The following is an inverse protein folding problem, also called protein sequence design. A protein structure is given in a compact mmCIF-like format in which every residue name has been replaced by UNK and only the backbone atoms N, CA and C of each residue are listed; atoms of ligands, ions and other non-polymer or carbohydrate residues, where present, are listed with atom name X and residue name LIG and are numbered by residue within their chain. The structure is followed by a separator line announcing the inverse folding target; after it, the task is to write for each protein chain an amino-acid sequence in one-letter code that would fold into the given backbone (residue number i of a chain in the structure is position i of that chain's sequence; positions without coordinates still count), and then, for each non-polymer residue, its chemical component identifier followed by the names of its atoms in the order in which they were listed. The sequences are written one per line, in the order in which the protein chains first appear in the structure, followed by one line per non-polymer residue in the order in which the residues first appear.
data_IF_487170420457
#
_entry.id   IF_487170420457
#
_cell.length_a   1.000
_cell.length_b   1.000
_cell.length_c   1.000
_cell.angle_alpha   90.00
_cell.angle_beta   90.00
_cell.angle_gamma   90.00
#
_symmetry.space_group_name_H-M   'P 1'
#
loop_
_entity.id
_entity.type
_entity.pdbx_description
1 polymer ?
#
# COMPACT_ATOMS: atom_id res chain seq x y z
N UNK A 1 -48.62 0.80 0.83
CA UNK A 1 -48.25 0.80 -0.35
C UNK A 1 -48.65 0.69 -1.39
N UNK A 2 -49.58 2.38 -1.81
CA UNK A 2 -49.65 2.39 -3.12
C UNK A 2 -49.02 2.39 -4.25
N UNK A 3 -48.72 1.21 -5.77
CA UNK A 3 -48.41 1.23 -6.41
C UNK A 3 -48.39 2.13 -7.25
N UNK A 4 -48.99 3.14 -7.83
CA UNK A 4 -48.96 4.18 -8.08
C UNK A 4 -47.86 5.39 -7.96
N UNK A 5 -47.01 5.44 -8.83
CA UNK A 5 -45.71 6.60 -8.69
C UNK A 5 -46.36 7.93 -9.42
N UNK A 6 -46.74 8.93 -8.53
CA UNK A 6 -47.83 10.03 -8.22
C UNK A 6 -46.57 10.76 -9.77
N UNK A 7 -47.18 10.93 -10.86
CA UNK A 7 -46.51 11.71 -11.66
C UNK A 7 -45.81 13.16 -11.44
N UNK A 8 -46.15 13.37 -10.44
CA UNK A 8 -45.50 14.92 -10.06
C UNK A 8 -44.61 14.99 -8.51
N UNK A 9 -44.25 13.55 -8.16
CA UNK A 9 -43.40 13.39 -7.27
C UNK A 9 -41.78 14.15 -7.40
N UNK A 10 -41.44 13.26 -8.98
CA UNK A 10 -39.92 13.85 -8.73
C UNK A 10 -39.94 15.01 -9.32
N UNK A 11 -40.97 16.33 -10.05
CA UNK A 11 -40.92 17.61 -9.55
C UNK A 11 -40.73 18.24 -8.59
N UNK A 12 -41.74 17.33 -7.50
CA UNK A 12 -41.75 17.70 -6.21
C UNK A 12 -40.20 17.72 -5.25
N UNK A 13 -39.24 16.37 -5.61
CA UNK A 13 -38.70 16.03 -5.12
C UNK A 13 -37.21 17.38 -5.50
N UNK A 14 -37.12 17.45 -6.41
CA UNK A 14 -36.36 18.56 -7.26
C UNK A 14 -36.35 19.92 -6.29
N UNK A 15 -38.01 20.39 -6.17
CA UNK A 15 -38.30 21.22 -5.67
C UNK A 15 -37.64 21.72 -4.24
N UNK A 16 -37.70 20.31 -3.91
CA UNK A 16 -37.44 20.16 -2.44
C UNK A 16 -35.77 20.04 -2.22
N UNK A 17 -35.43 19.52 -3.08
CA UNK A 17 -33.81 19.39 -3.12
C UNK A 17 -33.25 21.07 -3.39
N UNK A 18 -33.62 21.93 -4.23
CA UNK A 18 -33.31 22.76 -4.39
C UNK A 18 -33.48 23.78 -3.42
N UNK A 19 -34.21 23.35 -2.49
CA UNK A 19 -34.95 24.54 -1.10
C UNK A 19 -35.49 25.64 -2.11
N UNK A 20 -36.46 25.21 -3.05
CA UNK A 20 -37.50 26.25 -3.58
C UNK A 20 -38.68 26.29 -3.18
N UNK A 21 -39.45 25.06 -2.38
CA UNK A 21 -40.39 24.80 -1.59
C UNK A 21 -40.80 26.20 -0.27
N UNK A 22 -41.57 26.17 -0.04
CA UNK A 22 -43.14 26.49 -0.70
C UNK A 22 -43.25 27.53 -1.54
N UNK A 23 -42.44 29.04 -1.33
CA UNK A 23 -42.33 30.48 -1.97
C UNK A 23 -42.14 30.33 -3.26
N UNK A 24 -41.34 29.22 -4.04
CA UNK A 24 -40.69 29.61 -5.52
C UNK A 24 -41.10 28.01 -5.92
N UNK A 25 -42.46 27.57 -5.85
CA UNK A 25 -42.71 26.21 -6.65
C UNK A 25 -44.67 26.86 -7.31
N UNK A 26 -44.69 26.39 -8.12
CA UNK A 26 -46.03 26.77 -9.17
C UNK A 26 -46.84 26.25 -8.08
N UNK A 27 -48.07 27.05 -8.05
CA UNK A 27 -49.52 27.01 -7.43
C UNK A 27 -49.87 25.37 -7.24
N UNK A 28 -50.21 25.25 -8.78
CA UNK A 28 -50.76 23.53 -8.85
C UNK A 28 -49.80 22.99 -8.34
N UNK A 29 -48.40 22.46 -7.99
CA UNK A 29 -47.49 22.04 -7.28
C UNK A 29 -47.70 21.74 -5.88
N UNK A 30 -48.63 22.90 -5.49
CA UNK A 30 -49.42 22.87 -3.89
C UNK A 30 -50.53 22.37 -3.75
N UNK A 31 -51.21 22.62 -4.99
CA UNK A 31 -52.95 22.11 -4.75
C UNK A 31 -52.70 20.69 -4.80
N UNK A 32 -51.60 20.03 -5.52
CA UNK A 32 -51.49 18.71 -5.72
C UNK A 32 -50.79 17.93 -4.25
N UNK A 33 -49.79 18.73 -3.18
CA UNK A 33 -49.96 18.36 -1.98
C UNK A 33 -50.74 18.36 -1.17
N UNK A 34 -51.67 19.12 -1.32
CA UNK A 34 -53.09 18.93 -0.17
C UNK A 34 -53.67 17.86 -0.55
N UNK A 35 -53.80 16.92 -1.80
CA UNK A 35 -54.85 16.12 -2.23
C UNK A 35 -53.99 15.05 -2.09
N UNK A 36 -52.42 14.91 -2.14
CA UNK A 36 -51.84 13.54 -2.56
C UNK A 36 -51.05 13.50 -1.10
N UNK A 37 -51.22 12.02 -0.89
CA UNK A 37 -50.71 11.97 1.10
C UNK A 37 -49.40 11.00 0.88
N UNK A 38 -49.00 11.13 -0.68
CA UNK A 38 -47.56 10.39 -0.96
C UNK A 38 -46.34 11.55 -0.64
N UNK A 39 -46.95 12.51 -1.95
CA UNK A 39 -46.82 13.91 -1.97
C UNK A 39 -45.92 14.50 -0.35
N UNK A 40 -47.29 14.61 0.40
CA UNK A 40 -47.67 15.31 1.83
C UNK A 40 -46.37 14.36 2.81
N UNK A 41 -46.24 13.40 2.66
CA UNK A 41 -45.42 12.72 3.32
C UNK A 41 -43.84 13.23 3.10
N UNK A 42 -43.80 12.70 1.83
CA UNK A 42 -42.38 13.33 1.30
C UNK A 42 -42.03 14.74 1.34
N UNK A 43 -42.91 15.86 1.48
CA UNK A 43 -42.51 16.92 2.01
C UNK A 43 -42.18 17.26 3.27
N UNK A 44 -43.20 16.22 4.36
CA UNK A 44 -42.70 16.61 5.62
C UNK A 44 -41.56 15.90 6.31
N UNK A 45 -41.20 14.56 5.40
CA UNK A 45 -39.96 14.05 6.18
C UNK A 45 -38.52 15.08 5.60
N UNK A 46 -38.69 15.67 4.28
CA UNK A 46 -37.89 16.31 4.04
C UNK A 46 -37.26 17.59 4.40
N UNK A 47 -38.45 18.47 4.74
CA UNK A 47 -38.51 19.29 5.58
C UNK A 47 -38.00 19.24 7.47
N UNK A 48 -38.53 18.18 7.73
CA UNK A 48 -37.96 17.82 9.56
C UNK A 48 -36.67 17.11 9.00
N UNK A 49 -36.23 16.72 8.01
CA UNK A 49 -34.41 16.48 8.07
C UNK A 49 -33.97 17.79 7.96
N UNK A 50 -34.56 18.61 7.14
CA UNK A 50 -33.97 20.15 6.51
C UNK A 50 -33.62 20.71 8.26
N UNK A 51 -34.66 20.80 8.62
CA UNK A 51 -35.15 21.20 10.02
C UNK A 51 -33.81 21.01 11.21
N UNK A 52 -34.19 19.33 10.85
CA UNK A 52 -32.90 18.49 11.80
C UNK A 52 -31.44 18.73 11.44
N UNK A 53 -31.43 18.74 10.54
CA UNK A 53 -29.85 19.32 10.14
C UNK A 53 -29.62 20.84 10.45
N UNK A 54 -30.53 21.58 10.56
CA UNK A 54 -30.15 22.96 10.56
C UNK A 54 -29.88 22.98 11.87
N UNK A 55 -30.77 22.44 12.81
CA UNK A 55 -30.78 22.71 14.89
C UNK A 55 -29.15 21.62 14.81
N UNK A 56 -29.10 20.71 14.25
CA UNK A 56 -27.62 19.93 14.75
C UNK A 56 -26.39 20.95 14.56
N UNK A 57 -26.55 21.22 12.49
CA UNK A 57 -25.35 22.40 12.36
C UNK A 57 -25.01 23.86 13.55
N UNK A 58 -26.45 24.10 14.50
CA UNK A 58 -26.70 25.12 15.27
C UNK A 58 -25.96 24.66 16.66
N UNK A 59 -26.11 23.84 16.69
CA UNK A 59 -25.46 22.67 18.25
C UNK A 59 -24.12 22.22 18.06
N UNK A 60 -23.16 21.92 16.93
CA UNK A 60 -22.03 21.63 17.11
C UNK A 60 -21.17 22.29 16.08
N UNK A 61 -20.27 23.14 16.96
CA UNK A 61 -19.23 23.93 16.05
C UNK A 61 -18.47 22.77 15.31
N UNK A 62 -18.67 23.22 14.32
CA UNK A 62 -17.54 22.00 13.05
C UNK A 62 -15.99 22.34 13.57
N UNK A 63 -15.32 21.59 13.95
CA UNK A 63 -14.31 21.61 14.95
C UNK A 63 -13.03 22.24 12.87
N UNK A 64 -12.28 23.24 13.43
CA UNK A 64 -11.60 23.64 12.62
C UNK A 64 -10.78 22.27 11.40
N UNK A 65 -11.28 22.45 10.12
CA UNK A 65 -11.04 21.20 9.27
C UNK A 65 -9.60 21.41 8.88
N UNK A 66 -8.64 22.45 8.80
CA UNK A 66 -7.47 21.61 8.93
C UNK A 66 -7.23 20.55 9.23
N UNK A 67 -7.04 20.00 10.49
CA UNK A 67 -6.70 18.70 11.27
C UNK A 67 -8.02 17.70 10.65
N UNK A 68 -8.46 17.63 10.21
CA UNK A 68 -9.57 16.71 9.37
C UNK A 68 -8.91 16.94 8.34
N UNK A 69 -8.59 16.79 7.46
CA UNK A 69 -7.93 17.33 6.00
C UNK A 69 -6.10 16.97 6.25
N UNK A 70 -5.63 17.66 7.12
CA UNK A 70 -4.14 16.94 7.59
C UNK A 70 -3.94 15.55 7.60
N UNK A 71 -4.78 14.79 8.60
CA UNK A 71 -4.88 13.32 8.73
C UNK A 71 -5.47 12.91 7.92
N UNK A 72 -5.97 13.13 7.06
CA UNK A 72 -6.59 12.91 5.83
C UNK A 72 -5.46 12.57 4.57
N UNK A 73 -4.75 13.55 4.47
CA UNK A 73 -3.38 13.87 4.11
C UNK A 73 -2.25 12.79 4.09
N UNK A 74 -1.92 12.36 5.73
CA UNK A 74 -1.25 11.69 6.39
C UNK A 74 -1.25 10.65 6.17
N UNK A 75 -2.42 9.85 6.41
CA UNK A 75 -2.82 8.17 5.87
C UNK A 75 -2.68 8.43 4.09
N UNK A 76 -2.90 9.01 3.38
CA UNK A 76 -2.27 8.92 1.79
C UNK A 76 -0.72 9.07 1.97
N UNK A 77 -0.02 9.82 2.47
CA UNK A 77 1.27 9.94 2.29
C UNK A 77 1.85 8.48 3.19
N UNK A 78 1.45 8.30 4.73
CA UNK A 78 1.88 6.48 5.11
C UNK A 78 1.86 5.55 3.99
N UNK A 79 0.47 5.51 3.59
CA UNK A 79 0.17 4.49 2.46
C UNK A 79 1.63 4.41 1.59
N UNK A 80 1.61 5.67 0.79
CA UNK A 80 2.85 5.76 0.01
C UNK A 80 4.45 5.55 0.55
N UNK A 81 4.47 5.61 1.76
CA UNK A 81 5.69 5.68 2.47
C UNK A 81 5.95 3.97 3.24
N UNK A 82 5.08 3.34 2.96
CA UNK A 82 5.02 2.18 3.38
C UNK A 82 5.46 1.10 2.45
N UNK A 83 4.72 1.50 1.18
CA UNK A 83 5.33 0.89 -0.14
C UNK A 83 6.94 0.95 -0.38
N UNK A 84 7.47 2.39 0.02
CA UNK A 84 8.62 2.55 -0.65
C UNK A 84 9.74 1.81 0.70
N UNK A 85 9.71 1.67 2.01
CA UNK A 85 10.15 0.93 3.39
C UNK A 85 9.91 -0.38 3.35
N UNK A 86 9.22 -1.20 2.97
CA UNK A 86 9.48 -2.77 2.52
C UNK A 86 10.42 -3.50 1.89
N UNK A 87 11.18 -2.50 1.06
CA UNK A 87 12.06 -3.30 0.46
C UNK A 87 13.61 -2.99 0.97
N UNK A 88 13.22 -1.67 1.53
CA UNK A 88 14.59 -1.70 2.42
C UNK A 88 14.94 -2.58 3.53
N UNK A 89 13.88 -2.46 3.95
CA UNK A 89 13.68 -3.81 5.49
C UNK A 89 14.01 -4.68 5.41
N UNK A 90 13.65 -5.21 3.61
CA UNK A 90 14.64 -6.58 3.55
C UNK A 90 15.57 -6.76 2.92
N UNK A 91 16.05 -6.03 2.47
CA UNK A 91 17.99 -5.65 1.68
C UNK A 91 18.56 -5.51 3.08
N UNK A 92 18.17 -5.36 4.15
CA UNK A 92 18.99 -4.74 5.79
C UNK A 92 18.83 -6.48 5.98
N UNK A 93 17.88 -6.87 6.58
CA UNK A 93 17.95 -8.92 6.40
C UNK A 93 18.98 -9.49 5.70
N UNK A 94 18.41 -9.16 4.48
CA UNK A 94 19.83 -9.98 4.02
C UNK A 94 21.25 -10.01 3.85
N UNK A 95 21.27 -8.85 4.17
CA UNK A 95 23.09 -8.24 4.37
C UNK A 95 23.43 -8.81 5.58
N UNK A 96 22.57 -8.60 6.52
CA UNK A 96 22.98 -9.52 7.53
C UNK A 96 23.20 -10.68 7.38
N UNK A 97 22.34 -11.95 7.07
CA UNK A 97 22.31 -13.38 6.70
C UNK A 97 23.37 -13.35 6.18
N UNK A 98 23.86 -12.84 4.94
CA UNK A 98 25.41 -13.11 4.42
C UNK A 98 26.88 -13.20 5.37
N UNK A 99 26.78 -11.62 6.41
CA UNK A 99 27.55 -11.53 7.05
C UNK A 99 27.86 -12.93 7.95
N UNK A 100 26.75 -13.31 8.48
CA UNK A 100 26.44 -14.41 9.07
C UNK A 100 27.28 -15.64 8.51
N UNK A 101 26.58 -16.15 7.58
CA UNK A 101 27.29 -17.13 6.82
C UNK A 101 28.46 -16.78 6.48
N UNK A 102 28.89 -16.13 6.10
CA UNK A 102 30.23 -15.61 5.87
C UNK A 102 31.23 -15.57 7.27
N UNK A 103 30.69 -15.51 8.25
CA UNK A 103 30.89 -15.58 9.88
C UNK A 103 31.19 -17.14 9.87
N UNK A 104 30.39 -17.69 9.88
CA UNK A 104 30.10 -19.06 10.47
C UNK A 104 31.50 -20.20 9.52
N UNK A 105 31.47 -19.70 8.02
CA UNK A 105 32.20 -20.40 7.17
C UNK A 105 33.67 -19.92 7.52
N UNK A 106 34.05 -18.71 8.04
CA UNK A 106 35.63 -18.49 9.11
C UNK A 106 35.96 -18.87 9.93
N UNK A 107 34.47 -19.23 11.08
CA UNK A 107 35.09 -19.70 12.44
C UNK A 107 34.99 -21.34 12.01
N UNK A 108 34.68 -22.19 11.15
CA UNK A 108 34.03 -23.22 10.70
C UNK A 108 36.14 -23.62 9.96
N UNK A 109 36.45 -22.53 9.23
CA UNK A 109 37.90 -22.99 8.40
C UNK A 109 39.09 -22.36 9.05
N UNK A 110 38.94 -22.10 10.30
CA UNK A 110 39.54 -21.40 11.08
C UNK A 110 41.08 -22.14 11.18
N UNK A 111 41.31 -23.55 10.97
CA UNK A 111 41.95 -24.49 11.38
C UNK A 111 43.19 -24.16 10.10
N UNK A 112 42.56 -23.10 8.76
CA UNK A 112 43.14 -23.30 7.44
C UNK A 112 43.47 -21.61 7.55
N UNK A 113 44.34 -21.09 8.15
CA UNK A 113 44.25 -19.87 8.13
C UNK A 113 45.31 -19.25 7.09
N UNK A 114 46.12 -20.00 6.89
CA UNK A 114 47.17 -19.82 5.43
C UNK A 114 46.36 -20.21 4.48
N UNK A 115 45.75 -20.97 3.96
CA UNK A 115 45.09 -20.62 2.92
C UNK A 115 43.98 -19.69 2.44
N UNK A 116 43.55 -19.23 3.58
CA UNK A 116 42.62 -17.50 3.86
C UNK A 116 43.18 -16.34 3.29
N UNK A 117 44.58 -16.32 4.06
CA UNK A 117 45.23 -15.11 3.72
C UNK A 117 45.87 -15.34 1.92
N UNK A 118 46.22 -16.44 1.90
CA UNK A 118 46.35 -17.07 -0.02
C UNK A 118 45.66 -16.40 -0.80
N UNK A 119 43.77 -16.52 -0.42
CA UNK A 119 42.62 -16.42 -1.25
C UNK A 119 42.25 -15.13 -1.05
N UNK A 120 42.38 -14.26 -0.02
CA UNK A 120 42.74 -12.52 0.22
C UNK A 120 43.38 -12.21 -0.55
N UNK A 121 44.94 -12.81 -0.95
CA UNK A 121 45.78 -11.87 -1.34
C UNK A 121 45.58 -12.12 -2.80
N UNK A 122 45.21 -13.82 -3.19
CA UNK A 122 44.69 -13.43 -4.71
C UNK A 122 42.91 -13.07 -5.06
N UNK A 123 42.60 -12.02 -4.17
CA UNK A 123 41.25 -11.04 -4.30
C UNK A 123 41.83 -9.73 -4.70
N UNK A 124 43.16 -9.43 -4.22
CA UNK A 124 43.56 -8.22 -3.92
C UNK A 124 44.50 -8.05 -5.47
N UNK A 125 45.02 -9.01 -5.84
CA UNK A 125 45.86 -9.36 -7.56
C UNK A 125 44.80 -9.17 -8.34
N UNK A 126 44.70 -8.58 -8.68
CA UNK A 126 43.05 -8.01 -10.27
C UNK A 126 43.11 -8.88 -11.34
N UNK A 127 42.96 -10.64 -10.85
CA UNK A 127 43.09 -11.72 -12.10
C UNK A 127 41.99 -11.83 -11.90
N UNK A 128 41.11 -11.71 -11.30
CA UNK A 128 39.19 -12.40 -10.75
C UNK A 128 38.42 -12.57 -11.99
N UNK A 129 38.96 -12.29 -13.82
CA UNK A 129 38.55 -12.76 -14.62
C UNK A 129 39.04 -14.10 -15.38
N UNK A 130 39.87 -14.56 -14.91
CA UNK A 130 40.74 -15.84 -15.85
C UNK A 130 39.59 -17.30 -15.07
N UNK A 131 38.71 -17.96 -16.15
CA UNK A 131 38.00 -18.71 -15.80
C UNK A 131 39.33 -20.17 -15.57
N UNK A 132 40.60 -20.02 -16.23
CA UNK A 132 41.32 -21.27 -15.85
C UNK A 132 41.25 -21.38 -14.39
N UNK A 133 41.61 -20.24 -13.48
CA UNK A 133 41.84 -20.39 -12.48
C UNK A 133 40.44 -20.68 -11.30
N UNK A 134 39.48 -20.51 -11.90
CA UNK A 134 38.23 -21.16 -10.72
C UNK A 134 38.35 -22.13 -11.38
N UNK A 135 38.78 -23.14 -12.25
CA UNK A 135 38.50 -24.88 -12.81
C UNK A 135 39.44 -25.31 -12.02
N UNK A 136 40.56 -24.68 -11.42
CA UNK A 136 41.69 -25.08 -10.85
C UNK A 136 41.65 -25.61 -9.24
N UNK A 137 40.96 -24.21 -9.05
CA UNK A 137 40.33 -24.11 -7.87
C UNK A 137 39.29 -25.02 -7.09
N UNK A 138 38.55 -25.49 -7.92
CA UNK A 138 37.56 -26.12 -8.17
C UNK A 138 37.83 -27.86 -7.94
N UNK A 139 38.76 -28.32 -8.87
CA UNK A 139 39.28 -29.51 -8.99
C UNK A 139 39.98 -29.71 -8.03
N UNK A 140 40.66 -28.45 -7.12
CA UNK A 140 41.45 -29.34 -5.87
C UNK A 140 40.49 -28.94 -4.68
N UNK A 141 39.38 -28.69 -4.63
CA UNK A 141 38.54 -28.47 -3.83
C UNK A 141 38.06 -29.95 -3.27
N UNK A 142 38.20 -30.29 -1.83
CA UNK A 142 37.45 -31.20 -1.48
C UNK A 142 35.89 -31.46 -1.58
N UNK A 143 35.15 -32.04 -1.79
CA UNK A 143 34.03 -32.26 -2.41
C UNK A 143 33.03 -31.87 -1.21
N UNK A 144 33.44 -31.81 0.20
CA UNK A 144 32.73 -30.80 0.96
C UNK A 144 32.70 -29.51 0.98
N UNK A 145 34.06 -28.68 0.55
CA UNK A 145 33.91 -27.28 0.24
C UNK A 145 33.34 -26.96 -1.06
N UNK A 146 32.85 -28.10 -1.99
CA UNK A 146 32.53 -27.80 -3.42
C UNK A 146 30.89 -27.85 -2.76
N UNK A 147 30.31 -28.42 -2.03
CA UNK A 147 28.92 -28.49 -2.11
C UNK A 147 29.07 -27.39 -0.80
N UNK A 148 29.68 -26.74 -0.33
CA UNK A 148 29.21 -25.35 0.79
C UNK A 148 29.53 -24.49 -0.68
N UNK A 149 30.38 -24.31 -1.95
CA UNK A 149 30.48 -23.30 -2.61
C UNK A 149 29.42 -23.16 -3.36
N UNK A 150 28.86 -24.49 -3.80
CA UNK A 150 27.44 -24.16 -4.50
C UNK A 150 26.31 -24.16 -3.88
N UNK A 151 26.40 -24.23 -2.53
CA UNK A 151 25.42 -23.57 -1.86
C UNK A 151 25.27 -21.90 -1.66
N UNK A 152 26.17 -21.83 -1.32
CA UNK A 152 26.85 -20.04 -1.34
C UNK A 152 26.37 -19.45 -2.31
N UNK A 153 26.83 -19.76 -3.74
CA UNK A 153 26.30 -19.48 -5.02
C UNK A 153 24.68 -19.19 -5.39
N UNK A 154 24.22 -20.89 -4.83
CA UNK A 154 23.06 -21.16 -5.13
C UNK A 154 22.02 -20.04 -4.78
N UNK A 155 22.05 -19.73 -2.81
CA UNK A 155 21.64 -19.02 -1.94
C UNK A 155 21.90 -17.48 -3.00
N UNK A 156 22.63 -17.06 -3.55
CA UNK A 156 23.41 -15.77 -3.69
C UNK A 156 22.46 -15.27 -5.36
N UNK A 157 22.47 -16.66 -6.04
CA UNK A 157 22.07 -16.36 -6.90
C UNK A 157 20.04 -16.60 -6.66
N UNK A 158 19.46 -17.56 -5.81
CA UNK A 158 18.17 -16.97 -5.77
C UNK A 158 17.78 -15.80 -4.81
N UNK A 159 19.03 -15.49 -4.25
CA UNK A 159 18.65 -13.76 -3.42
C UNK A 159 18.55 -12.33 -4.67
N UNK A 160 19.39 -13.12 -6.05
CA UNK A 160 19.57 -12.16 -7.06
C UNK A 160 18.70 -12.06 -7.99
N UNK A 161 18.02 -13.38 -8.06
CA UNK A 161 17.11 -13.41 -8.91
C UNK A 161 15.30 -13.06 -8.14
N UNK A 162 15.24 -13.10 -7.22
CA UNK A 162 14.19 -12.64 -6.11
C UNK A 162 14.47 -11.33 -6.11
N UNK A 163 15.65 -10.74 -6.19
CA UNK A 163 15.43 -9.13 -6.06
C UNK A 163 15.05 -8.20 -7.55
N UNK A 164 15.62 -8.96 -8.61
CA UNK A 164 15.01 -9.00 -9.80
C UNK A 164 13.79 -8.90 -10.04
N UNK A 165 12.92 -9.72 -9.51
CA UNK A 165 11.66 -10.55 -9.60
C UNK A 165 11.06 -9.04 -8.77
N UNK A 166 11.15 -8.74 -7.83
CA UNK A 166 10.58 -7.42 -6.98
C UNK A 166 10.83 -5.99 -7.84
N UNK A 167 11.88 -5.86 -8.60
CA UNK A 167 12.15 -4.61 -9.00
C UNK A 167 11.59 -4.97 -10.96
N UNK A 168 11.01 -6.21 -10.69
CA UNK A 168 10.02 -6.43 -12.27
C UNK A 168 8.77 -6.28 -12.02
N UNK A 169 8.58 -6.40 -10.83
CA UNK A 169 7.04 -6.31 -10.32
C UNK A 169 6.38 -5.13 -10.22
N UNK A 170 7.35 -4.10 -10.19
CA UNK A 170 6.91 -2.55 -9.61
C UNK A 170 6.91 -1.74 -10.97
N UNK A 171 7.14 -2.00 -12.00
CA UNK A 171 6.77 -1.52 -12.83
C UNK A 171 6.21 -1.65 -13.87
#
# INVERSE_FOLDING_TARGET
MSWYSCSWEKELELALRQGHWPQACEPSLREHVDSCRDCQDLVLVTQTLQEARLQSERVAPLGPPGPLWWRAQLRRRNEAIERMTKPVALAEKVGLFGIFAAFCIALWQWGNLAGWLDFLQGLSDSSVFQLAGLWAAFSAASAWALALLVLGAATLAFFAGFAVYLLCEEN
#
